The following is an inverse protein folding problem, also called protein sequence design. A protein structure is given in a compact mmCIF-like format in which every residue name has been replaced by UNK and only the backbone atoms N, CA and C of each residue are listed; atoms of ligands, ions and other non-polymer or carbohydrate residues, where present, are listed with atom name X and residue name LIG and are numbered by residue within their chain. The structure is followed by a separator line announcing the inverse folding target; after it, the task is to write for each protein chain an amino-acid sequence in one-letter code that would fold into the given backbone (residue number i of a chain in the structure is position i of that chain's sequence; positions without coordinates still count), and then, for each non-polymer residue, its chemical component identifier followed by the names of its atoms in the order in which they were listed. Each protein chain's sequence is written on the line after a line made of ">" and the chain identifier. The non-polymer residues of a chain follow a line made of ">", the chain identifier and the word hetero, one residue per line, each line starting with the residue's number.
data_IF_495760647178
#
_entry.id   IF_495760647178
#
_cell.length_a   1.000
_cell.length_b   1.000
_cell.length_c   1.000
_cell.angle_alpha   90.00
_cell.angle_beta   90.00
_cell.angle_gamma   90.00
#
_symmetry.space_group_name_H-M   'P 1'
#
loop_
_entity.id
_entity.type
_entity.pdbx_description
1 polymer ?
#
# COMPACT_ATOMS: atom_id res chain seq x y z
N UNK A 1 20.38 19.94 -4.33
CA UNK A 1 20.45 18.21 -4.11
C UNK A 1 19.14 17.87 -4.19
N UNK A 2 19.26 16.66 -5.27
CA UNK A 2 18.27 15.82 -5.33
C UNK A 2 17.73 15.02 -4.45
N UNK A 3 16.61 14.11 -4.08
CA UNK A 3 16.35 13.25 -2.72
C UNK A 3 17.69 12.12 -2.86
N UNK A 4 17.10 11.62 -4.33
CA UNK A 4 18.08 10.50 -4.62
C UNK A 4 19.76 10.55 -5.10
N UNK A 5 19.70 11.86 -4.62
CA UNK A 5 21.93 12.00 -4.57
C UNK A 5 22.29 11.61 -2.83
N UNK A 6 21.15 11.47 -2.35
CA UNK A 6 21.22 10.86 -0.51
C UNK A 6 20.92 9.44 -0.76
N UNK A 7 19.60 9.18 -1.33
CA UNK A 7 19.40 8.20 -1.48
C UNK A 7 19.17 6.80 -2.64
N UNK A 8 20.05 5.57 -2.52
CA UNK A 8 19.67 4.78 -3.46
C UNK A 8 18.70 4.60 -4.19
N UNK A 9 18.49 4.74 -5.20
CA UNK A 9 17.00 4.17 -6.16
C UNK A 9 16.28 2.80 -5.74
N UNK A 10 17.37 2.26 -5.57
CA UNK A 10 16.58 0.69 -4.96
C UNK A 10 17.03 0.40 -3.92
N UNK A 11 16.96 1.51 -2.65
CA UNK A 11 16.76 1.18 -1.00
C UNK A 11 15.08 0.25 -0.72
N UNK A 12 14.19 1.16 -1.16
CA UNK A 12 13.00 0.57 -1.18
C UNK A 12 12.64 -1.13 -1.61
N UNK A 13 13.55 -1.65 -2.54
CA UNK A 13 13.28 -2.74 -3.08
C UNK A 13 13.02 -4.53 -2.23
N UNK A 14 13.81 -4.42 -0.86
CA UNK A 14 13.69 -5.32 -0.25
C UNK A 14 11.97 -5.05 0.26
N UNK A 15 11.78 -3.92 0.95
CA UNK A 15 10.47 -3.76 1.93
C UNK A 15 9.45 -4.25 0.24
N UNK A 16 9.55 -4.17 -0.60
CA UNK A 16 8.80 -4.38 -1.84
C UNK A 16 8.81 -6.12 -2.22
N UNK A 17 9.50 -6.89 -1.46
CA UNK A 17 10.00 -7.91 -2.04
C UNK A 17 8.87 -9.35 -0.98
N UNK A 18 9.04 -10.41 -1.73
CA UNK A 18 8.24 -11.26 -1.10
C UNK A 18 8.23 -11.85 -0.05
N UNK A 19 9.54 -11.42 0.52
CA UNK A 19 10.05 -11.60 2.01
C UNK A 19 10.10 -10.26 2.48
N UNK A 20 9.01 -9.27 2.16
CA UNK A 20 9.43 -7.71 2.79
C UNK A 20 9.27 -7.93 4.65
N UNK A 21 9.05 -9.08 5.35
CA UNK A 21 8.27 -8.55 6.90
C UNK A 21 10.05 -9.04 7.15
N UNK A 22 10.38 -10.34 6.87
CA UNK A 22 11.64 -10.71 7.21
C UNK A 22 12.67 -9.35 7.09
N UNK A 23 12.74 -8.73 6.05
CA UNK A 23 13.76 -7.79 5.51
C UNK A 23 13.47 -6.63 6.58
N UNK A 24 12.05 -5.90 6.80
CA UNK A 24 11.83 -5.55 7.76
C UNK A 24 12.07 -5.73 9.46
N UNK A 25 12.02 -6.69 9.81
CA UNK A 25 12.44 -6.99 11.16
C UNK A 25 14.17 -7.33 11.10
N UNK A 26 14.71 -7.77 9.80
CA UNK A 26 15.96 -7.34 10.29
C UNK A 26 16.79 -6.37 9.90
N UNK A 27 15.84 -5.14 9.56
CA UNK A 27 16.36 -3.44 10.18
C UNK A 27 16.20 -3.04 11.20
N UNK A 28 15.30 -4.10 12.33
CA UNK A 28 15.03 -3.34 13.16
C UNK A 28 16.18 -4.50 13.81
N UNK A 29 16.61 -5.53 13.90
CA UNK A 29 17.71 -5.82 14.59
C UNK A 29 18.97 -5.41 14.47
N UNK A 30 19.64 -4.33 13.15
CA UNK A 30 20.33 -3.56 13.22
C UNK A 30 19.98 -2.39 13.73
N UNK A 31 18.78 -1.99 13.66
CA UNK A 31 18.32 -0.44 14.58
C UNK A 31 19.22 -1.17 16.21
N UNK A 32 18.31 -2.17 16.75
CA UNK A 32 18.37 -2.22 18.06
C UNK A 32 20.10 -2.74 18.31
N UNK A 33 20.63 -3.40 17.41
CA UNK A 33 22.09 -3.60 17.89
C UNK A 33 22.75 -2.21 18.21
N UNK A 34 22.54 -1.20 17.36
CA UNK A 34 22.98 0.09 17.28
C UNK A 34 22.64 0.99 18.43
N UNK A 35 21.78 0.44 18.94
CA UNK A 35 21.60 1.42 20.65
C UNK A 35 22.49 0.87 21.53
N UNK A 36 23.18 -0.25 21.45
CA UNK A 36 23.70 -1.30 22.75
C UNK A 36 25.06 -0.95 22.06
N UNK A 37 25.37 -1.02 20.85
CA UNK A 37 27.11 -0.90 20.92
C UNK A 37 26.77 -0.43 19.71
N UNK A 38 28.10 0.56 19.62
CA UNK A 38 28.81 1.65 18.53
C UNK A 38 29.69 0.66 17.23
N UNK A 39 30.02 -0.19 17.36
CA UNK A 39 30.86 -0.99 16.72
C UNK A 39 30.25 -2.35 16.66
N UNK A 40 30.02 -2.90 15.59
CA UNK A 40 29.31 -4.05 15.26
C UNK A 40 30.05 -5.20 14.06
N UNK A 41 30.59 -6.05 14.35
CA UNK A 41 31.29 -7.13 13.53
C UNK A 41 30.36 -7.49 11.96
N UNK A 42 30.85 -8.02 10.88
CA UNK A 42 29.51 -8.01 10.03
C UNK A 42 29.04 -9.42 10.66
N UNK A 43 29.90 -10.94 11.13
CA UNK A 43 29.82 -11.91 11.86
C UNK A 43 28.74 -11.87 13.19
N UNK A 44 29.16 -10.92 14.30
CA UNK A 44 28.47 -10.41 15.51
C UNK A 44 27.03 -10.40 14.86
N UNK A 45 26.54 -9.31 13.71
CA UNK A 45 25.50 -8.69 13.22
C UNK A 45 24.58 -10.13 12.80
N UNK A 46 25.26 -11.04 12.22
CA UNK A 46 24.83 -11.99 11.28
C UNK A 46 24.34 -13.23 12.70
N UNK A 47 25.18 -13.08 13.78
CA UNK A 47 24.83 -14.21 14.81
C UNK A 47 23.35 -13.27 15.38
N UNK A 48 23.22 -12.24 15.28
CA UNK A 48 22.10 -11.50 16.34
C UNK A 48 20.84 -11.68 15.10
N UNK A 49 20.80 -11.33 14.39
CA UNK A 49 19.91 -11.49 13.03
C UNK A 49 19.30 -13.05 13.23
N UNK A 50 20.52 -14.02 13.44
CA UNK A 50 20.10 -15.52 13.16
C UNK A 50 19.27 -15.74 14.42
N UNK A 51 19.98 -15.24 16.12
CA UNK A 51 19.03 -15.50 17.06
C UNK A 51 18.07 -15.07 17.07
N UNK A 52 17.79 -13.89 16.90
CA UNK A 52 16.32 -12.88 17.02
C UNK A 52 15.42 -13.43 16.08
N UNK A 53 16.08 -13.77 14.56
CA UNK A 53 14.96 -14.13 13.72
C UNK A 53 14.91 -15.62 13.43
N UNK A 54 15.30 -16.56 13.61
CA UNK A 54 15.50 -18.34 13.67
C UNK A 54 13.85 -18.28 12.61
N UNK A 55 12.97 -18.49 13.73
CA UNK A 55 11.74 -18.57 13.17
C UNK A 55 11.46 -18.00 11.85
N UNK A 56 11.38 -16.92 11.53
CA UNK A 56 11.07 -15.88 10.13
C UNK A 56 11.84 -16.53 9.05
N UNK A 57 13.40 -16.90 9.79
CA UNK A 57 14.32 -17.66 8.40
C UNK A 57 14.10 -18.63 8.10
N UNK A 58 13.42 -19.56 8.77
CA UNK A 58 13.11 -21.01 8.42
C UNK A 58 12.01 -20.84 7.80
N UNK A 59 11.27 -20.04 8.29
CA UNK A 59 9.77 -20.06 7.43
C UNK A 59 10.04 -19.28 5.98
N UNK A 60 10.65 -18.42 5.82
CA UNK A 60 11.09 -17.40 4.70
C UNK A 60 11.33 -18.50 3.65
N UNK A 61 10.98 -18.61 1.91
CA UNK A 61 11.32 -18.76 1.20
C UNK A 61 11.75 -17.99 -0.14
N UNK A 62 13.07 -18.62 -0.30
CA UNK A 62 14.20 -17.58 -0.97
C UNK A 62 14.62 -18.32 -2.04
N UNK A 63 13.44 -19.18 -3.09
CA UNK A 63 13.53 -20.03 -3.93
C UNK A 63 14.12 -19.28 -5.24
N UNK A 64 13.34 -18.03 -5.38
CA UNK A 64 13.20 -17.22 -6.25
C UNK A 64 14.85 -16.21 -5.70
N UNK A 65 15.55 -16.19 -5.13
CA UNK A 65 16.48 -14.74 -4.92
C UNK A 65 18.26 -15.93 -5.50
N UNK A 66 18.85 -14.74 -5.14
CA UNK A 66 20.03 -15.34 -5.90
C UNK A 66 21.00 -15.77 -4.80
N UNK A 67 20.91 -16.94 -4.09
CA UNK A 67 21.03 -17.63 -2.59
C UNK A 67 22.57 -18.30 -2.99
N UNK A 68 23.38 -18.52 -2.84
CA UNK A 68 24.15 -18.93 -2.85
C UNK A 68 24.86 -20.06 -2.08
N UNK A 69 24.99 -21.68 -3.38
CA UNK A 69 25.55 -22.91 -2.20
C UNK A 69 26.03 -22.33 -0.49
N UNK A 70 26.37 -21.83 0.06
CA UNK A 70 27.09 -21.59 1.15
C UNK A 70 25.71 -20.64 1.49
N UNK A 71 24.65 -20.37 1.34
CA UNK A 71 23.74 -19.84 2.08
C UNK A 71 22.39 -20.66 2.39
N UNK A 72 22.78 -21.16 2.32
CA UNK A 72 21.57 -22.04 2.71
C UNK A 72 20.94 -22.79 4.28
N UNK A 73 22.36 -22.76 4.77
CA UNK A 73 21.70 -23.18 6.46
C UNK A 73 21.53 -21.55 7.38
N UNK A 74 20.79 -21.47 8.30
CA UNK A 74 20.40 -20.59 8.94
C UNK A 74 21.64 -19.68 9.12
N UNK A 75 23.00 -19.60 9.65
CA UNK A 75 23.87 -18.71 9.26
C UNK A 75 24.13 -18.08 8.09
N UNK A 76 23.88 -19.03 7.18
CA UNK A 76 24.14 -18.35 5.51
C UNK A 76 22.79 -17.31 5.01
N UNK A 77 21.71 -17.85 5.67
CA UNK A 77 20.63 -16.69 5.37
C UNK A 77 20.77 -15.31 6.31
N UNK A 78 21.02 -15.60 7.34
CA UNK A 78 21.51 -14.60 8.50
C UNK A 78 22.31 -13.61 7.62
N UNK A 79 23.81 -14.39 6.70
CA UNK A 79 24.82 -13.56 6.06
C UNK A 79 23.90 -13.16 4.42
N UNK A 80 23.14 -13.90 4.18
CA UNK A 80 22.27 -13.24 2.98
C UNK A 80 21.79 -11.86 3.07
N UNK A 81 20.90 -12.12 4.43
CA UNK A 81 19.78 -10.99 4.59
C UNK A 81 21.19 -9.43 4.82
N UNK A 82 21.93 -9.85 5.31
CA UNK A 82 22.88 -8.67 5.25
C UNK A 82 23.87 -8.42 3.63
N UNK A 83 23.96 -9.33 2.94
CA UNK A 83 24.47 -8.93 1.99
C UNK A 83 23.10 -8.54 0.95
N UNK A 84 22.24 -8.25 1.21
CA UNK A 84 21.01 -8.04 0.48
C UNK A 84 20.69 -6.27 1.24
N UNK A 85 20.84 -6.23 3.10
CA UNK A 85 20.68 -5.10 2.91
C UNK A 85 21.59 -4.47 2.62
N UNK A 86 23.22 -4.97 1.83
CA UNK A 86 24.25 -4.27 1.48
C UNK A 86 24.33 -3.61 0.25
N UNK A 87 23.68 -4.52 -0.64
CA UNK A 87 23.21 -4.06 -2.05
C UNK A 87 22.68 -3.16 -2.26
N UNK A 88 21.76 -3.15 -1.61
CA UNK A 88 20.38 -1.99 -1.83
C UNK A 88 20.64 -1.02 -1.01
N UNK A 89 21.52 -0.57 -0.45
CA UNK A 89 22.34 0.22 0.61
C UNK A 89 21.69 1.02 1.88
N UNK A 90 20.89 0.10 2.58
CA UNK A 90 20.71 0.09 3.84
C UNK A 90 22.12 -0.10 4.81
N UNK A 91 23.01 -0.62 4.44
CA UNK A 91 24.03 -0.63 5.35
C UNK A 91 25.31 -0.89 4.45
N UNK A 92 26.66 -0.25 5.33
CA UNK A 92 27.78 -0.40 4.48
C UNK A 92 28.57 -1.68 5.33
N UNK A 93 29.49 -1.82 4.64
CA UNK A 93 30.28 -2.75 5.12
C UNK A 93 32.24 -1.92 4.98
N UNK A 94 32.13 -1.77 5.69
CA UNK A 94 33.77 -1.14 6.10
C UNK A 94 34.61 -2.22 6.64
N UNK A 95 35.95 -1.80 6.15
CA UNK A 95 37.56 -2.48 6.46
C UNK A 95 38.12 -1.42 7.41
N UNK A 96 38.40 -1.80 8.79
CA UNK A 96 39.19 -0.76 9.81
C UNK A 96 40.59 -1.56 9.92
N UNK A 97 41.47 -1.38 10.58
CA UNK A 97 43.28 -1.28 10.95
C UNK A 97 43.40 -2.84 11.08
N UNK A 98 42.24 -3.28 11.65
CA UNK A 98 42.17 -4.72 12.27
C UNK A 98 42.00 -5.72 11.12
N UNK A 99 41.76 -5.44 9.81
CA UNK A 99 41.48 -6.23 8.62
C UNK A 99 40.03 -6.71 9.53
N UNK A 100 39.24 -6.24 10.09
CA UNK A 100 37.42 -7.03 10.11
C UNK A 100 36.96 -6.06 9.68
N UNK A 101 35.74 -7.28 8.80
CA UNK A 101 34.30 -6.31 8.43
C UNK A 101 33.61 -5.61 9.29
N UNK A 102 33.46 -4.52 9.13
CA UNK A 102 32.08 -3.98 10.38
C UNK A 102 31.44 -2.97 9.90
N UNK A 103 30.10 -3.13 10.31
CA UNK A 103 29.02 -2.80 9.67
C UNK A 103 28.57 -1.52 10.25
N UNK A 104 28.19 -0.45 8.89
CA UNK A 104 28.10 0.81 9.05
C UNK A 104 26.45 1.00 8.47
N UNK A 105 26.08 2.16 9.44
CA UNK A 105 24.67 2.29 8.79
C UNK A 105 24.32 3.91 8.55
N UNK A 106 24.11 4.31 7.12
CA UNK A 106 24.53 5.74 6.70
C UNK A 106 22.99 6.45 7.66
N UNK A 107 23.30 7.41 7.64
CA UNK A 107 22.20 8.49 8.05
C UNK A 107 21.20 8.48 7.89
N UNK A 108 21.03 8.58 6.25
CA UNK A 108 19.44 8.49 5.54
C UNK A 108 18.81 7.06 6.15
N UNK A 109 19.39 5.73 6.00
CA UNK A 109 18.85 4.93 6.33
C UNK A 109 18.38 4.56 7.73
N UNK A 110 19.23 4.86 8.52
CA UNK A 110 19.08 4.74 10.63
C UNK A 110 18.15 5.63 10.49
N UNK A 111 17.80 6.76 9.81
CA UNK A 111 16.25 7.85 10.30
C UNK A 111 15.22 6.81 9.94
N UNK A 112 15.30 6.29 8.55
CA UNK A 112 14.06 5.78 7.78
C UNK A 112 13.67 4.53 8.73
N UNK A 113 14.91 3.83 9.36
CA UNK A 113 14.61 2.19 10.12
C UNK A 113 13.73 2.42 11.17
N UNK A 114 14.69 3.92 11.90
CA UNK A 114 13.65 4.48 13.14
C UNK A 114 12.56 4.76 13.11
N UNK A 115 12.11 5.49 12.03
CA UNK A 115 10.66 5.79 11.41
C UNK A 115 9.92 4.78 11.49
N UNK A 116 9.84 3.73 10.63
CA UNK A 116 9.31 2.24 10.40
C UNK A 116 9.52 1.77 12.14
N UNK A 117 10.26 1.60 12.86
CA UNK A 117 10.13 1.19 14.06
C UNK A 117 9.03 2.01 14.69
N UNK A 118 9.50 3.12 14.94
CA UNK A 118 8.51 3.63 15.81
C UNK A 118 7.02 3.72 14.84
N UNK A 119 6.34 3.21 13.75
CA UNK A 119 5.29 2.98 13.58
C UNK A 119 4.60 1.54 14.09
N UNK A 120 5.90 1.01 13.97
CA UNK A 120 5.48 -0.93 14.40
C UNK A 120 4.93 -0.66 15.54
N UNK A 121 5.93 0.08 16.74
CA UNK A 121 6.13 -0.06 17.94
C UNK A 121 5.72 1.24 18.57
N UNK A 122 4.74 1.79 18.08
CA UNK A 122 3.75 2.98 18.72
C UNK A 122 4.00 3.42 20.11
N UNK A 123 4.91 4.51 20.35
CA UNK A 123 5.45 5.00 21.69
C UNK A 123 4.23 5.58 21.97
N UNK A 124 4.08 5.43 23.85
CA UNK A 124 3.15 6.24 23.62
C UNK A 124 3.23 7.59 23.92
N UNK A 125 2.68 8.33 23.27
CA UNK A 125 2.40 9.91 23.07
C UNK A 125 2.37 10.51 24.30
N UNK A 126 3.17 10.82 25.10
CA UNK A 126 2.54 11.14 26.52
C UNK A 126 2.72 12.35 26.34
N UNK A 127 1.03 12.99 25.28
CA UNK A 127 0.91 14.51 25.56
C UNK A 127 1.15 15.76 26.55
N UNK A 128 0.75 14.90 27.88
CA UNK A 128 1.23 15.19 29.46
C UNK A 128 2.64 16.23 29.59
N UNK A 129 2.99 15.45 29.00
CA UNK A 129 4.90 15.64 29.62
C UNK A 129 5.65 16.31 28.27
N UNK A 130 4.55 16.62 27.49
CA UNK A 130 4.73 18.04 26.32
C UNK A 130 4.14 19.34 27.34
N UNK A 131 3.52 19.18 27.64
CA UNK A 131 2.36 20.01 28.57
C UNK A 131 3.16 20.89 29.69
N UNK A 132 3.81 19.56 29.99
CA UNK A 132 4.27 19.29 31.83
C UNK A 132 5.50 20.10 31.50
N UNK A 133 6.37 19.31 30.64
CA UNK A 133 7.85 20.07 30.25
C UNK A 133 7.88 21.32 29.63
N UNK A 134 7.31 21.68 28.96
CA UNK A 134 7.10 22.95 28.77
C UNK A 134 7.51 24.18 29.83
N UNK A 135 6.28 23.94 30.90
CA UNK A 135 5.99 24.40 32.02
C UNK A 135 7.32 24.71 32.98
N UNK A 136 7.74 23.45 33.36
CA UNK A 136 8.57 23.11 34.02
C UNK A 136 10.24 23.76 33.52
N UNK A 137 10.20 23.73 32.05
CA UNK A 137 11.35 24.25 31.60
C UNK A 137 11.41 25.88 31.51
N UNK A 138 9.83 26.37 31.25
CA UNK A 138 9.70 27.77 31.43
C UNK A 138 10.03 28.21 32.94
N UNK A 139 9.28 27.72 33.76
CA UNK A 139 9.34 28.17 35.43
C UNK A 139 10.64 27.96 35.98
N UNK A 140 11.53 27.05 35.71
CA UNK A 140 12.96 27.17 35.77
C UNK A 140 13.98 28.29 35.49
N UNK A 141 13.55 28.59 34.38
CA UNK A 141 14.26 29.50 33.46
C UNK A 141 13.74 31.14 33.18
N UNK A 142 12.48 31.01 34.31
CA UNK A 142 12.14 32.50 34.54
C UNK A 142 12.54 32.47 36.45
N UNK A 143 13.22 31.49 36.81
CA UNK A 143 13.20 31.98 38.39
C UNK A 143 14.79 31.96 38.17
N UNK A 144 15.47 31.51 37.56
CA UNK A 144 16.76 31.54 37.35
C UNK A 144 17.51 33.46 36.52
N UNK A 145 16.70 33.87 35.55
CA UNK A 145 16.71 34.67 34.83
C UNK A 145 18.13 34.99 34.06
N UNK A 146 18.45 33.89 33.67
CA UNK A 146 20.00 33.36 33.03
C UNK A 146 18.94 33.61 31.35
N UNK A 147 20.04 34.20 30.60
CA UNK A 147 19.87 34.49 29.18
C UNK A 147 19.59 33.16 28.32
N UNK A 148 21.14 32.50 28.47
CA UNK A 148 21.15 31.31 27.96
C UNK A 148 19.82 30.64 28.29
N UNK A 149 19.39 30.12 29.24
CA UNK A 149 18.56 29.39 29.69
C UNK A 149 17.12 29.56 29.42
N UNK A 150 16.88 30.85 29.43
CA UNK A 150 15.36 31.55 28.77
C UNK A 150 15.24 31.46 27.01
N UNK A 151 16.71 31.25 26.46
CA UNK A 151 16.93 31.00 25.16
C UNK A 151 16.29 29.82 24.53
N UNK A 152 17.10 28.91 25.52
CA UNK A 152 17.12 27.24 25.46
C UNK A 152 15.35 26.87 25.65
N UNK A 153 14.73 27.40 27.18
CA UNK A 153 13.61 27.16 27.25
C UNK A 153 12.40 27.45 26.40
N UNK A 154 12.81 28.58 25.96
CA UNK A 154 11.86 29.18 24.67
C UNK A 154 11.92 28.36 23.65
N UNK A 155 13.44 28.06 22.50
CA UNK A 155 12.89 27.34 21.75
C UNK A 155 12.81 25.96 22.07
N UNK A 156 12.86 25.22 23.30
CA UNK A 156 12.54 23.81 23.80
C UNK A 156 10.64 24.11 23.88
N UNK A 157 10.36 25.06 24.66
CA UNK A 157 8.74 25.22 24.68
C UNK A 157 8.29 25.51 22.92
N UNK A 158 8.82 26.32 22.32
CA UNK A 158 8.61 26.19 20.61
C UNK A 158 8.51 24.97 20.06
N UNK A 159 9.44 24.07 20.06
CA UNK A 159 9.23 22.56 19.79
C UNK A 159 8.49 21.69 19.88
N UNK A 160 8.45 21.41 21.62
CA UNK A 160 7.31 20.77 22.36
C UNK A 160 5.55 21.26 22.41
N UNK A 161 5.61 22.94 21.81
CA UNK A 161 4.19 23.14 21.33
C UNK A 161 3.85 22.13 19.88
N UNK A 162 4.91 22.66 18.82
CA UNK A 162 4.55 21.72 18.12
C UNK A 162 4.90 20.23 17.94
N UNK A 163 5.70 19.81 18.76
CA UNK A 163 4.92 18.36 19.05
C UNK A 163 3.81 18.29 19.23
N UNK A 164 3.03 19.18 20.42
CA UNK A 164 2.08 18.70 20.78
C UNK A 164 0.71 18.90 19.92
N UNK A 165 1.13 19.89 18.66
CA UNK A 165 0.23 20.07 17.73
C UNK A 165 -0.20 19.09 16.72
N UNK A 166 1.44 18.44 16.27
CA UNK A 166 1.24 17.71 15.49
C UNK A 166 0.73 15.80 16.09
N UNK A 167 1.07 16.22 16.87
CA UNK A 167 0.38 14.87 18.20
C UNK A 167 -1.15 14.64 17.91
N UNK A 168 -1.86 15.99 18.19
CA UNK A 168 -3.21 16.51 17.71
C UNK A 168 -4.19 16.24 16.74
N UNK A 169 -3.32 16.62 15.77
CA UNK A 169 -3.51 16.54 14.09
C UNK A 169 -3.63 15.39 13.77
N UNK A 170 -2.53 14.51 14.29
CA UNK A 170 -2.65 12.98 13.90
C UNK A 170 -3.75 12.06 14.54
N UNK A 171 -4.12 12.23 15.82
CA UNK A 171 -4.83 11.79 16.42
C UNK A 171 -6.56 12.51 15.83
N UNK A 172 -6.74 13.31 14.67
CA UNK A 172 -7.82 13.78 14.17
C UNK A 172 -8.02 13.30 13.18
N UNK A 173 -6.90 12.92 12.47
CA UNK A 173 -6.61 12.43 11.12
C UNK A 173 -6.36 10.45 11.24
N UNK A 174 -6.34 10.03 12.54
CA UNK A 174 -6.35 8.81 13.03
C UNK A 174 -8.07 8.47 12.74
N UNK A 175 -8.56 9.15 13.56
CA UNK A 175 -10.45 9.32 13.86
C UNK A 175 -10.87 9.19 12.52
N UNK A 176 -10.57 9.79 11.38
CA UNK A 176 -11.09 9.77 10.11
C UNK A 176 -10.77 8.75 9.05
N UNK A 177 -9.33 8.05 9.63
CA UNK A 177 -9.34 6.84 9.09
C UNK A 177 -9.90 5.78 9.69
N UNK A 178 -10.20 5.57 10.74
CA UNK A 178 -10.68 4.71 11.28
C UNK A 178 -12.30 5.04 11.20
N UNK A 179 -12.66 5.76 10.72
CA UNK A 179 -14.32 5.99 10.37
C UNK A 179 -14.43 5.68 8.88
N UNK A 180 -13.87 6.26 8.02
CA UNK A 180 -13.61 5.16 6.55
C UNK A 180 -13.57 3.57 6.21
N UNK A 181 -12.07 2.88 7.91
CA UNK A 181 -12.20 1.75 7.96
C UNK A 181 -13.70 0.99 8.45
N UNK A 182 -14.44 1.54 9.29
CA UNK A 182 -15.76 1.17 9.88
C UNK A 182 -16.68 1.30 8.94
N UNK A 183 -16.81 1.86 7.80
CA UNK A 183 -17.44 1.78 6.65
C UNK A 183 -17.44 0.35 5.75
N UNK A 184 -16.06 -0.07 5.49
CA UNK A 184 -15.94 -1.26 4.83
C UNK A 184 -16.28 -2.40 5.80
N UNK A 185 -16.26 -2.24 7.00
CA UNK A 185 -16.56 -3.79 8.06
C UNK A 185 -18.06 -4.19 7.46
N UNK A 186 -18.05 -5.80 7.34
CA UNK A 186 -19.06 -6.51 7.18
C UNK A 186 -19.38 -6.94 8.87
N UNK A 187 -18.22 -7.08 9.22
CA UNK A 187 -18.74 -8.44 10.46
C UNK A 187 -18.43 -7.68 11.69
N UNK A 188 -20.00 -7.91 12.57
CA UNK A 188 -19.97 -7.00 13.74
C UNK A 188 -18.59 -7.61 14.94
N UNK A 189 -18.23 -8.71 15.37
CA UNK A 189 -16.68 -8.81 15.92
C UNK A 189 -15.84 -8.26 15.41
N UNK A 190 -15.42 -7.72 13.90
CA UNK A 190 -14.15 -7.26 13.43
C UNK A 190 -14.70 -5.97 13.94
N UNK A 191 -15.87 -5.54 14.00
CA UNK A 191 -15.95 -3.96 14.43
C UNK A 191 -15.69 -3.75 15.96
N UNK A 192 -16.16 -4.34 16.82
CA UNK A 192 -16.15 -4.17 18.12
C UNK A 192 -14.72 -4.21 18.65
N UNK A 193 -13.91 -5.40 17.93
CA UNK A 193 -12.07 -5.50 18.47
C UNK A 193 -11.71 -4.37 17.59
N UNK A 194 -11.86 -3.55 16.46
CA UNK A 194 -11.54 -2.46 15.78
C UNK A 194 -11.40 -1.30 17.19
N UNK A 195 -12.96 -1.30 17.64
CA UNK A 195 -12.98 -0.19 18.55
C UNK A 195 -12.31 -0.38 19.76
N UNK A 196 -12.67 -1.44 20.55
CA UNK A 196 -12.34 -1.78 22.03
C UNK A 196 -10.77 -1.97 21.97
N UNK A 197 -10.25 -2.52 20.88
CA UNK A 197 -8.90 -3.11 20.97
C UNK A 197 -7.35 -2.63 19.74
N UNK A 198 -8.00 -1.34 19.29
CA UNK A 198 -7.10 -0.52 18.47
C UNK A 198 -7.67 0.94 19.00
N UNK A 199 -8.70 1.45 18.37
CA UNK A 199 -9.10 2.99 18.46
C UNK A 199 -9.32 3.20 19.96
N UNK A 200 -9.43 2.58 20.58
CA UNK A 200 -9.72 3.32 22.16
C UNK A 200 -8.28 3.06 22.99
N UNK A 201 -7.72 1.89 23.14
CA UNK A 201 -6.18 1.42 23.47
C UNK A 201 -5.22 2.71 22.72
N UNK A 202 -5.58 2.53 21.55
CA UNK A 202 -4.07 2.80 20.58
C UNK A 202 -4.34 4.34 20.51
N UNK A 203 -5.93 5.05 20.43
CA UNK A 203 -6.01 6.62 20.13
C UNK A 203 -6.16 7.24 21.64
N UNK A 204 -7.69 6.81 22.13
CA UNK A 204 -8.26 7.29 22.94
C UNK A 204 -7.76 7.98 24.06
N UNK A 205 -7.77 6.74 24.58
CA UNK A 205 -6.70 6.31 26.30
C UNK A 205 -5.42 6.79 26.19
N UNK A 206 -4.45 6.80 25.62
CA UNK A 206 -2.77 7.59 25.67
C UNK A 206 -3.33 8.57 25.24
N UNK A 207 -3.82 9.20 24.57
CA UNK A 207 -3.22 10.63 24.00
C UNK A 207 -4.63 11.80 24.00
N UNK A 208 -5.84 11.33 24.10
CA UNK A 208 -7.22 12.46 24.28
C UNK A 208 -7.34 12.04 25.63
N UNK A 209 -7.65 11.24 26.39
CA UNK A 209 -8.21 10.98 27.79
C UNK A 209 -7.31 11.89 28.94
N UNK A 210 -5.89 12.17 28.55
CA UNK A 210 -5.08 12.75 30.05
C UNK A 210 -5.05 14.09 29.37
N UNK A 211 -5.30 14.61 27.92
CA UNK A 211 -5.41 16.63 27.79
C UNK A 211 -6.35 17.14 28.50
N UNK A 212 -7.20 16.12 28.88
CA UNK A 212 -8.54 16.96 29.45
C UNK A 212 -8.64 16.56 30.91
N UNK A 213 -7.76 15.98 31.67
CA UNK A 213 -7.62 15.92 32.84
C UNK A 213 -7.16 17.29 33.58
N UNK A 214 -7.84 17.93 34.77
CA UNK A 214 -7.18 18.96 35.48
C UNK A 214 -5.97 18.96 35.81
N UNK A 215 -5.15 17.92 35.75
CA UNK A 215 -3.70 18.27 36.26
C UNK A 215 -3.08 17.90 34.75
N UNK A 216 -3.16 18.20 33.69
CA UNK A 216 -2.69 18.69 32.55
C UNK A 216 -2.80 19.53 31.73
N UNK A 217 -3.41 20.16 30.59
CA UNK A 217 -3.28 21.71 29.50
C UNK A 217 -4.34 22.54 30.47
N UNK A 218 -5.16 22.00 31.13
CA UNK A 218 -5.70 23.24 32.35
C UNK A 218 -5.24 23.56 32.69
N UNK A 219 -4.30 23.32 33.42
CA UNK A 219 -3.34 23.41 34.93
C UNK A 219 -1.91 24.54 34.31
N UNK A 220 -1.67 23.78 33.15
CA UNK A 220 -0.47 24.60 33.01
C UNK A 220 -0.35 25.53 32.01
N UNK A 221 -1.86 25.57 31.22
CA UNK A 221 -2.10 26.84 30.07
C UNK A 221 -1.28 27.58 30.51
N UNK A 222 -2.40 28.89 31.92
CA UNK A 222 -2.29 29.97 32.47
C UNK A 222 -1.08 30.63 33.00
N UNK A 223 -0.30 29.29 33.22
CA UNK A 223 1.20 29.41 33.77
C UNK A 223 2.20 29.79 33.09
N UNK A 224 2.02 28.79 31.70
CA UNK A 224 2.69 28.65 30.95
C UNK A 224 2.37 30.49 29.97
N UNK A 225 1.82 30.75 29.32
CA UNK A 225 1.41 31.94 28.75
C UNK A 225 1.37 33.40 29.95
N UNK A 226 1.30 33.01 31.01
CA UNK A 226 2.08 33.95 31.50
C UNK A 226 3.07 35.13 31.79
N UNK A 227 3.96 33.51 31.94
CA UNK A 227 5.57 33.86 32.17
C UNK A 227 5.79 33.86 30.88
N UNK A 228 5.47 33.56 29.34
CA UNK A 228 5.86 34.36 28.43
C UNK A 228 5.47 35.76 28.32
N UNK A 229 4.08 35.58 28.36
CA UNK A 229 3.91 37.30 28.36
C UNK A 229 4.62 37.99 29.56
N UNK A 230 5.19 37.84 30.28
CA UNK A 230 5.82 38.61 31.14
C UNK A 230 7.71 39.01 30.14
N UNK A 231 7.71 37.73 30.04
CA UNK A 231 9.20 38.09 29.20
C UNK A 231 9.29 39.21 27.85
N UNK A 232 7.87 39.08 27.54
CA UNK A 232 7.28 40.40 26.09
C UNK A 232 7.49 41.94 27.17
N UNK A 233 6.56 41.85 28.45
CA UNK A 233 6.14 43.06 28.93
C UNK A 233 7.42 43.95 29.43
N UNK A 234 8.18 43.44 30.05
CA UNK A 234 9.65 43.37 30.68
C UNK A 234 10.45 43.47 29.33
N UNK A 235 10.73 44.77 28.81
CA UNK A 235 11.96 45.08 27.51
C UNK A 235 13.20 44.80 28.68
N UNK A 236 13.66 44.59 29.50
CA UNK A 236 14.96 43.74 30.34
C UNK A 236 15.35 43.05 29.75
N UNK A 237 14.47 41.92 30.31
CA UNK A 237 14.24 40.52 29.61
C UNK A 237 14.50 40.47 27.84
N UNK A 238 13.92 40.61 27.20
CA UNK A 238 14.14 40.48 25.96
C UNK A 238 15.33 41.15 25.77
N UNK A 239 15.86 42.22 26.11
CA UNK A 239 17.22 42.63 25.75
C UNK A 239 18.21 42.42 26.18
N UNK A 240 18.19 41.33 27.53
CA UNK A 240 19.08 40.68 27.79
C UNK A 240 19.12 39.19 26.90
N UNK A 241 18.28 38.46 26.16
CA UNK A 241 18.38 37.38 25.30
C UNK A 241 18.90 37.81 24.16
N UNK A 242 18.08 39.33 23.89
CA UNK A 242 18.63 39.55 22.13
C UNK A 242 20.21 40.14 21.98
N UNK A 243 21.09 40.93 23.19
CA UNK A 243 22.13 41.05 23.62
C UNK A 243 23.00 39.60 24.11
N UNK A 244 22.76 38.61 24.26
CA UNK A 244 23.53 37.36 24.59
C UNK A 244 23.70 36.83 23.23
N UNK A 245 22.41 36.78 22.65
CA UNK A 245 22.42 35.95 21.16
C UNK A 245 23.23 36.63 20.23
N UNK A 246 23.69 38.33 19.91
CA UNK A 246 24.12 39.10 19.33
C UNK A 246 25.51 38.81 19.68
N UNK A 247 25.98 38.60 20.89
CA UNK A 247 27.56 38.41 21.26
C UNK A 247 27.89 36.86 20.86
N UNK A 248 27.03 35.93 21.11
CA UNK A 248 27.17 34.28 20.34
C UNK A 248 27.26 33.96 19.12
N UNK A 249 26.27 34.63 18.40
CA UNK A 249 25.73 33.84 16.89
C UNK A 249 25.95 35.36 15.78
N UNK A 250 26.23 36.80 16.34
CA UNK A 250 26.21 38.01 15.75
C UNK A 250 24.77 38.35 14.45
N UNK A 251 24.43 39.19 14.38
CA UNK A 251 23.66 39.49 13.45
C UNK A 251 22.61 41.37 13.91
N UNK A 252 21.49 41.36 13.40
CA UNK A 252 20.97 42.16 13.53
C UNK A 252 19.79 42.08 14.74
N UNK A 253 20.09 42.82 15.96
CA UNK A 253 19.10 43.35 17.16
C UNK A 253 17.68 43.28 16.83
N UNK A 254 17.17 43.81 16.03
CA UNK A 254 16.54 43.94 15.53
C UNK A 254 15.41 42.55 15.46
N UNK A 255 16.54 42.04 14.40
CA UNK A 255 15.83 40.53 13.53
C UNK A 255 15.70 39.53 14.93
N UNK A 256 16.91 39.60 15.63
CA UNK A 256 17.08 38.71 16.95
C UNK A 256 15.94 38.89 17.82
N UNK A 257 15.50 40.25 18.12
CA UNK A 257 14.29 40.24 19.15
C UNK A 257 13.20 40.22 18.01
N UNK A 258 12.31 40.33 16.91
CA UNK A 258 11.27 39.68 15.78
C UNK A 258 11.12 38.18 16.26
N UNK A 259 12.58 37.50 16.03
CA UNK A 259 12.20 36.32 16.10
C UNK A 259 11.85 35.89 17.38
N UNK A 260 12.50 36.26 18.46
CA UNK A 260 12.07 35.67 20.05
C UNK A 260 10.35 36.02 20.79
N UNK A 261 10.12 37.15 19.84
CA UNK A 261 8.74 37.81 19.77
C UNK A 261 7.82 36.75 19.11
N UNK A 262 8.18 36.00 17.75
CA UNK A 262 7.42 35.33 17.30
C UNK A 262 7.41 33.89 17.23
N UNK A 263 8.30 33.63 17.89
CA UNK A 263 8.34 32.24 18.89
C UNK A 263 7.31 32.01 20.22
N UNK A 264 7.64 33.25 21.01
CA UNK A 264 6.93 33.76 22.41
C UNK A 264 5.14 33.61 21.53
N UNK A 265 5.25 34.68 20.67
CA UNK A 265 3.83 34.27 20.25
C UNK A 265 3.15 32.77 19.55
N UNK A 266 4.15 32.22 19.22
CA UNK A 266 3.28 31.21 19.18
C UNK A 266 2.87 30.00 19.79
N UNK A 267 3.70 29.99 20.79
CA UNK A 267 3.53 29.02 22.08
C UNK A 267 2.42 29.98 22.76
N UNK A 268 1.92 30.94 22.87
CA UNK A 268 1.19 31.71 23.39
C UNK A 268 -0.13 31.16 22.69
N UNK A 269 -0.37 31.94 21.25
CA UNK A 269 -1.31 31.30 20.82
C UNK A 269 -1.91 30.21 20.62
N UNK A 270 -0.72 29.59 20.47
CA UNK A 270 -0.96 27.96 20.25
C UNK A 270 -1.98 27.69 21.97
N UNK A 271 -1.39 27.80 22.74
CA UNK A 271 -2.20 27.43 24.44
C UNK A 271 -2.96 27.78 24.23
N UNK A 272 -3.33 29.34 23.92
CA UNK A 272 -4.93 29.95 24.19
C UNK A 272 -5.86 29.51 23.20
N UNK A 273 -5.65 29.22 22.04
CA UNK A 273 -6.52 28.40 21.30
C UNK A 273 -6.70 26.89 20.96
N UNK A 274 -5.55 26.43 21.68
CA UNK A 274 -5.65 24.94 22.15
C UNK A 274 -6.99 23.95 22.14
N UNK A 275 -7.77 24.50 22.59
CA UNK A 275 -8.75 24.13 23.53
C UNK A 275 -9.90 23.66 21.90
N UNK A 276 -10.38 25.19 21.37
CA UNK A 276 -11.34 25.63 20.27
C UNK A 276 -10.59 24.53 19.05
N UNK A 277 -9.05 25.06 18.76
CA UNK A 277 -8.61 24.44 17.36
C UNK A 277 -8.55 23.06 17.21
N UNK A 278 -8.01 22.83 18.39
CA UNK A 278 -7.55 21.14 18.26
C UNK A 278 -9.04 20.34 19.03
N UNK A 279 -8.51 20.49 20.81
CA UNK A 279 -9.03 19.41 21.10
C UNK A 279 -10.67 19.11 20.96
N UNK A 280 -11.35 20.06 21.08
CA UNK A 280 -12.88 20.22 20.74
C UNK A 280 -13.38 19.78 19.08
N UNK A 281 -12.69 20.37 18.43
CA UNK A 281 -12.61 19.07 16.90
C UNK A 281 -12.38 17.71 16.80
N UNK A 282 -11.24 17.64 17.93
CA UNK A 282 -11.35 15.81 17.83
C UNK A 282 -12.37 15.95 19.03
N UNK A 283 -12.75 16.03 19.99
CA UNK A 283 -13.98 15.64 20.72
C UNK A 283 -15.14 15.22 19.97
N UNK A 284 -15.29 16.36 19.42
CA UNK A 284 -16.79 16.53 18.29
C UNK A 284 -16.27 15.11 17.05
N UNK A 285 -15.36 14.94 16.69
CA UNK A 285 -14.81 13.66 15.69
C UNK A 285 -15.04 12.48 16.48
N UNK A 286 -14.54 12.22 17.71
CA UNK A 286 -15.04 11.22 18.60
C UNK A 286 -16.29 10.59 18.57
N UNK A 287 -17.05 11.36 19.40
CA UNK A 287 -18.40 11.47 19.99
C UNK A 287 -18.88 11.06 18.43
N UNK A 288 -18.64 11.55 17.44
CA UNK A 288 -19.51 10.99 15.53
C UNK A 288 -19.07 9.49 15.63
N UNK A 289 -17.60 8.84 15.46
CA UNK A 289 -17.16 7.78 15.57
C UNK A 289 -17.64 6.86 16.25
N UNK A 290 -18.08 6.89 17.75
CA UNK A 290 -18.51 6.21 18.60
C UNK A 290 -20.07 5.80 18.45
N UNK A 291 -20.79 7.33 18.31
CA UNK A 291 -22.19 7.00 17.88
C UNK A 291 -22.30 6.15 16.24
N UNK A 292 -21.55 6.15 15.19
CA UNK A 292 -21.31 5.51 14.21
C UNK A 292 -21.48 3.99 14.06
N UNK A 293 -20.39 4.02 15.39
CA UNK A 293 -19.71 2.44 15.38
C UNK A 293 -21.25 1.89 15.95
N UNK A 294 -21.53 2.59 17.02
CA UNK A 294 -23.12 2.18 17.61
C UNK A 294 -23.83 1.80 16.50
N UNK A 295 -24.13 2.53 15.38
CA UNK A 295 -25.44 2.04 14.50
C UNK A 295 -24.95 1.30 13.37
N UNK A 296 -23.71 1.16 13.22
CA UNK A 296 -23.41 0.11 12.67
C UNK A 296 -23.24 -1.14 13.26
N UNK A 297 -22.85 -1.49 14.20
CA UNK A 297 -23.01 -2.97 15.39
C UNK A 297 -24.37 -2.92 15.42
N UNK A 298 -25.61 -2.07 15.40
CA UNK A 298 -26.67 -2.50 15.22
C UNK A 298 -27.55 -2.75 14.33
N UNK A 299 -26.87 -2.32 13.28
CA UNK A 299 -27.25 -2.57 12.00
C UNK A 299 -26.89 -4.15 11.52
N UNK A 300 -25.70 -4.14 11.65
CA UNK A 300 -24.97 -5.13 11.48
C UNK A 300 -25.64 -6.92 12.35
N UNK A 301 -26.39 -6.44 13.82
CA UNK A 301 -26.94 -7.40 14.52
C UNK A 301 -28.57 -7.33 14.22
N UNK A 302 -29.08 -6.26 13.21
CA UNK A 302 -30.49 -6.37 13.54
C UNK A 302 -30.67 -6.85 11.52
N UNK A 303 -29.15 -6.47 10.90
CA UNK A 303 -29.28 -7.11 9.70
C UNK A 303 -29.59 -8.76 9.33
N UNK A 304 -29.65 -9.51 10.45
CA UNK A 304 -29.31 -10.89 10.17
C UNK A 304 -30.67 -11.43 10.47
N UNK A 305 -31.61 -11.06 10.82
CA UNK A 305 -32.85 -11.53 11.14
C UNK A 305 -34.54 -10.69 10.63
N UNK A 306 -34.45 -8.87 10.27
CA UNK A 306 -35.72 -8.01 9.87
C UNK A 306 -35.66 -8.52 8.31
N UNK A 307 -37.00 -8.73 8.14
CA UNK A 307 -37.41 -8.87 6.47
C UNK A 307 -36.88 -7.94 5.96
N UNK A 308 -36.25 -6.47 6.53
CA UNK A 308 -35.37 -5.35 5.42
C UNK A 308 -34.16 -5.92 4.80
N UNK A 309 -33.21 -6.48 5.82
CA UNK A 309 -31.69 -7.09 5.62
C UNK A 309 -31.87 -8.27 5.16
N UNK A 310 -33.04 -9.52 5.13
CA UNK A 310 -33.08 -10.29 4.05
C UNK A 310 -33.08 -9.60 2.84
N UNK A 311 -34.02 -8.10 2.35
CA UNK A 311 -34.16 -7.78 1.33
C UNK A 311 -33.20 -6.72 0.92
N UNK A 312 -31.84 -6.18 1.38
CA UNK A 312 -30.92 -5.83 0.81
C UNK A 312 -29.79 -6.79 0.92
N UNK A 313 -29.49 -8.21 1.55
CA UNK A 313 -29.09 -9.26 1.21
C UNK A 313 -29.06 -9.67 -0.35
N UNK A 314 -30.57 -9.90 -0.54
CA UNK A 314 -30.99 -10.59 -1.99
C UNK A 314 -30.71 -9.45 -2.81
N UNK A 315 -31.06 -8.15 -2.63
CA UNK A 315 -30.26 -6.86 -3.39
C UNK A 315 -29.12 -6.60 -4.17
N UNK A 316 -28.47 -7.01 -3.13
CA UNK A 316 -27.17 -6.70 -3.35
C UNK A 316 -26.65 -8.14 -4.18
N UNK A 317 -26.92 -9.45 -3.59
CA UNK A 317 -27.02 -10.27 -4.53
C UNK A 317 -26.83 -10.33 -5.59
N UNK A 318 -27.90 -9.54 -6.11
CA UNK A 318 -28.57 -9.06 -7.34
C UNK A 318 -28.22 -8.09 -8.22
N UNK A 319 -27.51 -7.20 -7.51
CA UNK A 319 -26.42 -6.27 -8.51
C UNK A 319 -25.32 -6.11 -8.52
N UNK A 320 -24.50 -7.68 -8.21
CA UNK A 320 -23.13 -8.05 -8.22
C UNK A 320 -22.80 -8.59 -9.86
N UNK A 321 -22.13 -8.51 -10.86
CA UNK A 321 -21.80 -8.38 -11.88
C UNK A 321 -21.50 -10.10 -12.21
N UNK A 322 -21.26 -10.74 -11.51
CA UNK A 322 -21.44 -12.29 -11.75
C UNK A 322 -22.71 -12.39 -11.34
N UNK A 323 -23.82 -12.13 -12.14
CA UNK A 323 -25.26 -12.74 -11.60
C UNK A 323 -25.20 -13.87 -12.56
N UNK A 324 -25.12 -14.50 -12.19
CA UNK A 324 -25.90 -16.67 -12.72
C UNK A 324 -27.30 -16.46 -13.03
N UNK A 325 -27.66 -16.87 -14.35
CA UNK A 325 -28.99 -17.24 -14.48
C UNK A 325 -29.95 -17.99 -14.04
N UNK A 326 -29.54 -18.63 -13.08
CA UNK A 326 -30.46 -19.45 -11.83
C UNK A 326 -30.65 -18.75 -10.75
N UNK A 327 -29.49 -17.86 -10.48
CA UNK A 327 -29.77 -16.72 -9.20
C UNK A 327 -31.10 -16.16 -9.56
N UNK A 328 -31.63 -15.71 -11.22
CA UNK A 328 -32.29 -14.78 -11.42
C UNK A 328 -33.75 -15.08 -11.39
N UNK A 329 -33.78 -16.60 -11.69
CA UNK A 329 -34.70 -17.36 -12.12
C UNK A 329 -35.70 -17.66 -10.84
N UNK A 330 -34.58 -18.48 -9.50
CA UNK A 330 -35.06 -18.58 -8.11
C UNK A 330 -35.67 -17.01 -7.61
N UNK A 331 -35.18 -15.80 -8.30
CA UNK A 331 -35.91 -14.25 -7.67
C UNK A 331 -37.03 -13.79 -8.55
N UNK A 332 -37.24 -14.40 -9.84
CA UNK A 332 -38.28 -13.99 -10.38
C UNK A 332 -39.48 -15.01 -10.03
N UNK A 333 -39.14 -16.21 -9.37
CA UNK A 333 -40.37 -17.13 -8.64
C UNK A 333 -40.66 -15.97 -7.45
N UNK A 334 -39.98 -15.61 -6.53
CA UNK A 334 -40.63 -15.35 -5.25
C UNK A 334 -41.40 -13.58 -5.08
N UNK A 335 -40.83 -12.89 -6.38
CA UNK A 335 -41.54 -11.59 -6.55
C UNK A 335 -42.08 -11.03 -7.75
N UNK A 336 -42.64 -10.67 -7.83
CA UNK A 336 -43.27 -10.50 -9.51
C UNK A 336 -42.77 -8.65 -9.25
N UNK A 337 -41.83 -8.16 -9.62
CA UNK A 337 -41.39 -7.03 -9.38
C UNK A 337 -41.87 -6.35 -11.29
N UNK A 338 -42.46 -5.40 -10.64
CA UNK A 338 -43.68 -4.44 -11.48
C UNK A 338 -42.79 -2.77 -11.21
N UNK A 339 -42.40 -2.60 -12.19
CA UNK A 339 -42.06 -1.21 -12.49
C UNK A 339 -43.83 -0.24 -11.98
N UNK A 340 -43.41 0.41 -10.67
CA UNK A 340 -44.38 1.39 -10.45
C UNK A 340 -44.02 2.59 -10.45
N UNK A 341 -44.87 2.73 -11.56
CA UNK A 341 -44.19 4.27 -11.69
C UNK A 341 -45.56 5.60 -11.62
N UNK A 342 -45.77 6.45 -10.63
CA UNK A 342 -46.95 7.42 -10.40
C UNK A 342 -46.17 8.62 -11.20
N UNK A 343 -47.33 8.65 -11.96
CA UNK A 343 -48.18 10.23 -12.83
C UNK A 343 -47.72 11.53 -11.56
N UNK A 344 -46.74 12.31 -11.61
CA UNK A 344 -46.65 13.61 -11.05
C UNK A 344 -46.61 14.67 -11.92
N UNK A 345 -46.69 15.81 -11.35
CA UNK A 345 -45.99 17.05 -12.12
C UNK A 345 -44.42 17.03 -13.18
N UNK A 346 -43.90 16.52 -12.67
CA UNK A 346 -42.18 16.14 -13.09
C UNK A 346 -42.77 15.34 -14.31
N UNK A 347 -43.20 14.33 -14.09
CA UNK A 347 -43.82 13.49 -15.17
C UNK A 347 -43.83 13.65 -16.63
N UNK A 348 -44.20 15.21 -16.38
CA UNK A 348 -44.38 16.28 -17.63
C UNK A 348 -43.09 16.55 -18.17
N UNK A 349 -42.28 16.45 -17.45
CA UNK A 349 -40.89 16.91 -17.92
C UNK A 349 -40.06 16.06 -18.63
N UNK A 350 -40.26 16.37 -20.01
CA UNK A 350 -39.20 15.87 -20.94
C UNK A 350 -38.05 16.37 -20.79
N UNK A 351 -37.46 15.82 -19.95
CA UNK A 351 -35.55 15.57 -20.02
C UNK A 351 -35.22 15.91 -21.21
N UNK A 352 -34.98 17.36 -21.32
CA UNK A 352 -33.85 18.01 -22.71
C UNK A 352 -32.90 16.72 -22.88
N UNK A 353 -33.25 16.03 -23.99
CA UNK A 353 -31.91 14.82 -24.37
C UNK A 353 -30.66 15.89 -24.60
N UNK A 354 -29.38 16.09 -23.99
CA UNK A 354 -28.22 16.37 -24.22
C UNK A 354 -28.42 16.55 -25.54
N UNK A 355 -27.89 17.86 -26.16
CA UNK A 355 -27.77 17.86 -27.80
C UNK A 355 -26.18 17.19 -27.91
N UNK A 356 -26.37 15.80 -28.47
CA UNK A 356 -25.00 14.97 -28.79
C UNK A 356 -23.68 16.19 -29.12
N UNK A 357 -22.90 15.57 -28.33
CA UNK A 357 -22.05 16.31 -28.28
C UNK A 357 -21.34 16.71 -29.93
N UNK A 358 -21.52 18.09 -30.56
CA UNK A 358 -21.06 18.44 -31.35
C UNK A 358 -19.38 18.25 -31.67
N UNK A 359 -18.98 17.00 -32.49
CA UNK A 359 -17.46 16.44 -32.70
C UNK A 359 -16.93 17.19 -32.78
N UNK A 360 -16.00 17.35 -31.71
CA UNK A 360 -14.56 18.71 -31.84
C UNK A 360 -14.35 17.94 -33.02
N UNK A 361 -13.70 18.52 -33.72
CA UNK A 361 -13.29 18.56 -35.57
C UNK A 361 -13.18 17.20 -35.73
N UNK A 362 -13.77 16.96 -37.02
CA UNK A 362 -14.10 15.94 -37.89
C UNK A 362 -12.19 15.56 -37.86
N UNK A 363 -11.90 14.47 -37.41
CA UNK A 363 -11.00 13.49 -37.57
C UNK A 363 -10.91 12.75 -38.89
N UNK A 364 -10.56 14.15 -40.30
CA UNK A 364 -9.97 13.90 -41.45
C UNK A 364 -9.46 12.33 -41.74
N UNK A 365 -10.18 11.65 -41.58
CA UNK A 365 -9.95 10.33 -42.19
C UNK A 365 -9.91 10.38 -43.27
N UNK A 366 -8.55 9.96 -43.85
CA UNK A 366 -8.11 10.09 -45.38
C UNK A 366 -9.13 8.39 -45.87
N UNK A 367 -10.31 8.90 -46.36
CA UNK A 367 -11.38 8.43 -46.97
C UNK A 367 -10.46 6.60 -48.31
N UNK A 368 -9.62 6.42 -47.34
CA UNK A 368 -9.06 4.81 -47.80
C UNK A 368 -9.51 4.19 -47.52
N UNK A 369 -10.74 4.10 -47.43
CA UNK A 369 -11.54 2.71 -46.77
C UNK A 369 -11.07 1.00 -47.54
N UNK A 370 -10.59 0.89 -48.54
CA UNK A 370 -9.75 0.29 -49.59
C UNK A 370 -8.80 -0.41 -48.83
N UNK A 371 -7.71 0.71 -48.14
CA UNK A 371 -6.59 0.59 -47.94
C UNK A 371 -6.51 -0.01 -46.74
N UNK A 372 -7.22 0.37 -45.26
CA UNK A 372 -7.86 -0.18 -44.18
C UNK A 372 -8.31 -1.62 -44.49
N UNK A 373 -9.26 -1.86 -44.91
CA UNK A 373 -9.51 -2.79 -45.21
C UNK A 373 -8.73 -4.20 -45.56
N UNK A 374 -7.74 -3.65 -46.78
CA UNK A 374 -6.60 -4.74 -47.11
C UNK A 374 -5.75 -4.80 -45.98
N UNK A 375 -5.16 -3.30 -45.54
CA UNK A 375 -4.13 -3.65 -44.04
C UNK A 375 -4.63 -4.57 -43.21
N UNK A 376 -5.98 -4.64 -42.83
CA UNK A 376 -7.32 -5.37 -41.69
C UNK A 376 -7.01 -6.69 -42.35
N UNK A 377 -7.26 -6.90 -43.88
CA UNK A 377 -7.10 -8.57 -43.83
C UNK A 377 -6.29 -8.83 -44.17
N UNK A 378 -4.60 -8.04 -45.02
CA UNK A 378 -3.26 -8.72 -44.55
C UNK A 378 -2.94 -8.99 -43.17
N UNK A 379 -3.11 -7.93 -41.97
CA UNK A 379 -2.91 -8.52 -40.50
C UNK A 379 -3.90 -9.48 -40.15
N UNK A 380 -4.74 -9.76 -40.15
CA UNK A 380 -5.90 -11.38 -40.06
C UNK A 380 -5.33 -12.31 -41.15
N UNK A 381 -4.51 -12.44 -42.18
CA UNK A 381 -3.86 -13.11 -43.04
C UNK A 381 -2.50 -13.48 -42.60
N UNK A 382 -1.71 -12.96 -42.03
CA UNK A 382 -0.36 -13.12 -41.20
C UNK A 382 -1.04 -13.70 -40.24
N UNK A 383 -1.71 -13.39 -39.44
CA UNK A 383 -2.24 -13.92 -38.27
C UNK A 383 -2.72 -15.51 -38.06
N UNK A 384 -3.38 -16.07 -39.65
CA UNK A 384 -4.09 -17.35 -39.91
C UNK A 384 -2.51 -17.93 -40.41
N UNK A 385 -1.80 -17.40 -41.18
CA UNK A 385 -0.55 -17.92 -42.00
C UNK A 385 0.30 -18.51 -40.58
N UNK A 386 0.58 -17.36 -39.87
CA UNK A 386 1.71 -18.11 -38.63
C UNK A 386 0.33 -19.15 -37.65
N UNK A 387 -0.60 -19.25 -37.85
CA UNK A 387 -1.33 -20.25 -37.06
C UNK A 387 -1.48 -21.37 -37.66
N UNK A 388 -1.86 -21.51 -38.72
CA UNK A 388 -1.80 -22.58 -39.75
C UNK A 388 -0.61 -22.33 -40.46
N UNK A 389 0.52 -22.45 -40.02
CA UNK A 389 1.24 -22.10 -41.16
C UNK A 389 1.76 -24.09 -41.85
N UNK A 390 2.52 -24.33 -42.63
CA UNK A 390 3.31 -25.65 -43.31
C UNK A 390 3.64 -26.63 -41.94
N UNK A 391 5.00 -25.93 -41.37
CA UNK A 391 5.74 -26.30 -40.00
C UNK A 391 4.60 -26.68 -38.85
N UNK A 392 3.55 -25.23 -38.75
CA UNK A 392 2.92 -25.57 -37.26
C UNK A 392 1.68 -27.48 -37.84
N UNK A 393 1.00 -27.43 -39.09
CA UNK A 393 0.73 -29.02 -39.47
C UNK A 393 1.48 -29.49 -39.19
N UNK A 394 2.78 -29.55 -40.04
CA UNK A 394 3.86 -30.93 -39.96
C UNK A 394 3.36 -31.02 -38.60
N UNK A 395 3.99 -30.78 -37.34
CA UNK A 395 4.15 -30.70 -36.18
C UNK A 395 3.35 -31.59 -35.41
N UNK A 396 1.60 -30.96 -35.86
CA UNK A 396 0.85 -31.14 -35.30
C UNK A 396 0.37 -32.62 -35.50
N UNK A 397 0.89 -32.93 -37.34
CA UNK A 397 1.07 -34.65 -37.57
C UNK A 397 1.74 -35.44 -36.99
N UNK A 398 3.03 -34.76 -36.31
CA UNK A 398 4.15 -35.34 -35.73
C UNK A 398 3.74 -35.65 -34.42
N UNK A 399 3.49 -35.03 -33.54
CA UNK A 399 2.85 -35.25 -32.20
C UNK A 399 1.96 -36.24 -32.92
N UNK A 400 0.79 -36.03 -33.48
CA UNK A 400 0.12 -37.27 -33.34
C UNK A 400 0.50 -38.78 -33.55
N UNK A 401 1.25 -38.90 -34.90
CA UNK A 401 2.12 -40.04 -35.30
C UNK A 401 3.24 -40.42 -33.43
N UNK A 402 3.99 -39.64 -33.11
CA UNK A 402 4.65 -40.28 -32.00
C UNK A 402 5.60 -41.24 -32.10
N UNK A 403 5.87 -42.18 -31.84
CA UNK A 403 6.85 -42.98 -32.00
C UNK A 403 6.59 -44.35 -32.97
N UNK A 404 4.79 -44.11 -33.88
CA UNK A 404 4.15 -45.37 -34.65
C UNK A 404 4.23 -44.49 -35.86
N UNK A 405 4.20 -45.83 -36.47
CA UNK A 405 4.31 -45.78 -38.14
C UNK A 405 3.21 -45.38 -38.53
N UNK A 406 2.09 -45.68 -37.92
CA UNK A 406 0.99 -45.66 -38.38
C UNK A 406 -0.10 -44.97 -37.30
N UNK A 407 -1.32 -43.59 -37.38
CA UNK A 407 -2.22 -43.23 -36.69
C UNK A 407 -3.55 -43.31 -36.97
N UNK A 408 -4.11 -43.69 -36.36
CA UNK A 408 -5.94 -43.16 -36.95
C UNK A 408 -6.25 -42.04 -36.43
N UNK A 409 -7.60 -41.41 -37.11
CA UNK A 409 -7.66 -40.21 -36.34
C UNK A 409 -8.64 -40.14 -35.71
N UNK A 410 -9.07 -41.21 -35.04
CA UNK A 410 -9.88 -41.54 -33.96
C UNK A 410 -9.61 -41.90 -32.84
N UNK A 411 -7.77 -42.12 -32.82
CA UNK A 411 -6.56 -41.85 -31.74
C UNK A 411 -6.00 -40.61 -31.38
N UNK A 412 -6.78 -39.09 -31.88
CA UNK A 412 -6.33 -38.05 -32.38
C UNK A 412 -7.25 -37.18 -31.75
N UNK A 413 -7.00 -36.57 -29.78
CA UNK A 413 -8.44 -36.08 -29.02
C UNK A 413 -8.57 -34.58 -30.42
N UNK A 414 -9.52 -34.22 -30.61
CA UNK A 414 -9.85 -33.36 -31.51
C UNK A 414 -10.77 -32.56 -30.41
N UNK A 415 -10.27 -31.36 -29.62
CA UNK A 415 -10.95 -30.47 -28.39
C UNK A 415 -11.10 -28.80 -29.01
N UNK A 416 -10.34 -28.35 -29.98
CA UNK A 416 -10.85 -27.18 -30.31
C UNK A 416 -11.34 -26.93 -31.95
N UNK A 417 -11.70 -25.81 -32.12
CA UNK A 417 -11.86 -25.60 -33.69
C UNK A 417 -10.50 -25.06 -34.62
N UNK A 418 -9.42 -25.64 -33.59
CA UNK A 418 -7.58 -24.79 -34.16
C UNK A 418 -7.27 -26.25 -34.62
N UNK A 419 -7.46 -27.62 -33.80
CA UNK A 419 -7.23 -28.42 -34.10
C UNK A 419 -8.01 -29.23 -35.24
N UNK A 420 -9.46 -28.93 -35.39
CA UNK A 420 -10.10 -29.15 -36.40
C UNK A 420 -9.57 -28.48 -37.66
N UNK A 421 -9.40 -27.44 -37.71
CA UNK A 421 -8.87 -27.05 -39.12
C UNK A 421 -7.86 -27.66 -39.35
N UNK A 422 -6.46 -27.85 -38.14
CA UNK A 422 -5.09 -28.55 -39.01
C UNK A 422 -5.55 -30.12 -39.41
N UNK A 423 -6.81 -30.56 -38.96
CA UNK A 423 -6.58 -32.01 -39.64
C UNK A 423 -7.42 -32.23 -40.98
N UNK A 424 -8.05 -31.16 -41.18
CA UNK A 424 -8.42 -30.44 -42.93
C UNK A 424 -6.91 -29.91 -43.54
N UNK A 425 -5.82 -28.98 -42.82
CA UNK A 425 -4.98 -28.66 -43.66
C UNK A 425 -3.89 -29.72 -43.52
N UNK A 426 -3.97 -30.89 -43.02
CA UNK A 426 -2.99 -32.04 -42.95
C UNK A 426 -3.58 -32.99 -44.34
N UNK A 427 -4.52 -33.14 -44.51
CA UNK A 427 -4.91 -33.80 -45.53
C UNK A 427 -4.74 -33.07 -47.09
N UNK A 428 -5.07 -31.75 -47.01
CA UNK A 428 -4.61 -30.80 -48.07
C UNK A 428 -3.20 -30.87 -48.46
N UNK A 429 -2.12 -30.96 -47.15
CA UNK A 429 -1.00 -31.31 -47.08
C UNK A 429 -0.23 -32.48 -47.76
N UNK A 430 -0.92 -32.95 -47.76
CA UNK A 430 -0.60 -34.67 -47.79
C UNK A 430 -0.31 -34.69 -49.20
N UNK A 431 -1.04 -34.12 -50.04
CA UNK A 431 -1.10 -33.84 -51.80
C UNK A 431 0.46 -33.20 -52.26
N UNK A 432 0.79 -32.43 -51.40
CA UNK A 432 1.96 -32.01 -51.93
C UNK A 432 3.50 -33.08 -52.19
N UNK A 433 4.16 -32.37 -53.43
CA UNK A 433 5.68 -33.20 -53.62
C UNK A 433 6.52 -33.12 -52.29
N UNK A 434 6.59 -32.34 -51.55
CA UNK A 434 7.30 -32.12 -50.58
C UNK A 434 6.69 -32.47 -49.17
N UNK A 435 6.12 -33.62 -49.15
CA UNK A 435 5.15 -33.86 -47.87
C UNK A 435 5.94 -35.18 -46.85
N UNK A 436 5.95 -35.03 -45.64
CA UNK A 436 6.87 -35.79 -44.25
C UNK A 436 5.82 -37.49 -44.20
N UNK A 437 4.77 -36.97 -44.20
CA UNK A 437 4.08 -38.12 -43.87
C UNK A 437 2.89 -38.42 -45.49
N UNK A 438 2.51 -39.58 -45.15
CA UNK A 438 1.19 -39.75 -46.10
C UNK A 438 -0.05 -39.91 -45.47
N UNK A 439 -1.38 -39.77 -46.24
CA UNK A 439 -2.80 -40.29 -45.51
C UNK A 439 -3.46 -40.56 -46.64
N UNK A 440 -4.22 -41.95 -45.72
CA UNK A 440 -5.00 -42.74 -46.31
C UNK A 440 -6.62 -41.91 -45.88
N UNK A 441 -7.76 -41.83 -46.76
CA UNK A 441 -9.13 -41.32 -46.39
C UNK A 441 -10.22 -42.27 -46.84
N UNK A 442 -10.61 -43.09 -45.81
CA UNK A 442 -12.07 -43.76 -46.62
C UNK A 442 -13.56 -42.76 -46.42
N UNK A 443 -14.31 -43.50 -47.31
CA UNK A 443 -15.53 -43.00 -46.95
C UNK A 443 -16.10 -43.26 -46.30
N UNK A 444 -15.52 -43.42 -44.81
CA UNK A 444 -16.24 -43.79 -43.50
C UNK A 444 -16.28 -42.16 -42.79
N UNK A 445 -17.24 -41.90 -42.45
CA UNK A 445 -17.43 -40.61 -41.89
C UNK A 445 -17.47 -41.22 -39.99
N UNK A 446 -16.69 -40.29 -38.75
CA UNK A 446 -16.68 -39.72 -38.12
C UNK A 446 -17.00 -38.78 -37.23
N UNK A 447 -18.22 -38.85 -36.27
CA UNK A 447 -18.77 -37.64 -35.69
C UNK A 447 -17.57 -37.50 -33.84
N UNK A 448 -16.50 -36.74 -34.26
CA UNK A 448 -15.91 -36.30 -33.06
C UNK A 448 -16.19 -35.30 -32.48
N UNK A 449 -16.48 -34.93 -31.32
CA UNK A 449 -18.11 -34.28 -30.29
C UNK A 449 -18.53 -33.35 -31.29
N UNK A 450 -18.77 -31.95 -31.64
CA UNK A 450 -19.61 -31.32 -32.86
C UNK A 450 -18.79 -31.48 -34.24
N UNK A 451 -18.07 -32.12 -34.39
CA UNK A 451 -17.48 -32.14 -35.70
C UNK A 451 -17.86 -33.72 -36.35
N UNK A 452 -18.41 -33.65 -37.86
CA UNK A 452 -18.01 -34.60 -39.05
C UNK A 452 -16.53 -34.23 -39.51
N UNK A 453 -15.86 -35.46 -39.51
CA UNK A 453 -14.43 -35.75 -40.43
C UNK A 453 -14.47 -37.43 -40.78
N UNK A 454 -13.73 -37.15 -42.17
CA UNK A 454 -13.89 -38.72 -43.12
C UNK A 454 -12.65 -39.45 -41.83
N UNK A 455 -12.65 -40.58 -41.94
CA UNK A 455 -11.55 -41.36 -41.56
C UNK A 455 -10.66 -41.41 -41.91
N UNK A 456 -9.56 -40.64 -41.59
CA UNK A 456 -8.00 -39.74 -41.57
C UNK A 456 -7.08 -41.42 -40.87
N UNK A 457 -6.34 -41.70 -41.87
CA UNK A 457 -5.15 -42.35 -41.53
C UNK A 457 -3.55 -42.02 -41.73
N UNK A 458 -2.60 -41.39 -40.66
CA UNK A 458 -1.65 -40.97 -40.95
C UNK A 458 -0.15 -42.04 -40.96
N UNK A 459 0.43 -42.02 -41.98
CA UNK A 459 1.66 -42.87 -42.16
C UNK A 459 2.84 -42.34 -42.35
N UNK A 460 3.45 -42.80 -41.42
CA UNK A 460 5.41 -42.28 -41.56
C UNK A 460 5.86 -42.44 -42.42
N UNK A 461 6.22 -41.35 -43.56
CA UNK A 461 7.22 -41.71 -44.60
C UNK A 461 8.75 -42.06 -44.31
N UNK A 462 8.74 -43.30 -44.89
CA UNK A 462 10.28 -43.49 -44.51
C UNK A 462 11.11 -42.52 -45.33
N UNK A 463 11.84 -41.71 -44.86
CA UNK A 463 13.35 -41.31 -45.71
C UNK A 463 13.84 -42.15 -46.64
N UNK A 464 14.16 -41.88 -47.54
CA UNK A 464 15.45 -42.45 -48.46
C UNK A 464 16.47 -42.02 -48.22
#
# INVERSE_FOLDING_TARGET
>A
MSLYDIIPENLFSVLASKNKNLYCNALFVVLDSFKAHLKISKDEMALMIQSQLEKDIDAADFDDEDMNENEKGLSGKAHFLIRKLKETGWIRVDYEDDFKEYITVPTFSYKIIQTLYDLTNSRDTENIAYVYSTYSTLKTANEERNAFEMITALSEAEQRTKMLVESLTSVFHDIKYYNQKLVDRINVNQVIADHFGTYLEEIIEPILQPLKVRDSVPKYKHPICNILKEWLIYDDIMDNMVEYLQKTKGGDPAYIREELCNKIHYVVSTYDTLEDDYIDPIDERNRRYTRSTAQKIDYLINADTSIKGILVSLLHSLSDKNITEEKLDKVKELFEIYEQGFINEESLFQRKKGKPRERSAELIMSDDRKHFEEKARIAARRLMEKRFSRESVYKFVENALGDKDRVDITDIPILNDDEYVMTLLSVANAQNKDRSYDVEISDRLISVDKYEIPQITYIRRKRK
#
